data_IF_530178260987
#
_entry.id   IF_530178260987
#
_cell.length_a   1.000
_cell.length_b   1.000
_cell.length_c   1.000
_cell.angle_alpha   90.00
_cell.angle_beta   90.00
_cell.angle_gamma   90.00
#
_symmetry.space_group_name_H-M   'P 1'
#
loop_
_entity.id
_entity.type
_entity.pdbx_description
1 polymer ?
#
# COMPACT_ATOMS: atom_id res chain seq x y z
N UNK A 1 -3.33 -5.24 -9.08
CA UNK A 1 -2.35 -4.09 -8.00
C UNK A 1 -2.26 -3.20 -9.06
N UNK A 2 -2.13 -2.33 -8.91
CA UNK A 2 -1.91 -1.06 -9.39
C UNK A 2 -0.27 -0.20 -9.87
N UNK A 3 0.35 -0.18 -10.63
CA UNK A 3 1.58 0.62 -10.72
C UNK A 3 1.74 1.92 -9.61
N UNK A 4 2.65 2.41 -8.92
CA UNK A 4 2.45 3.07 -7.69
C UNK A 4 2.00 2.93 -6.20
N UNK A 5 1.33 1.76 -6.35
CA UNK A 5 0.70 1.58 -5.38
C UNK A 5 1.59 0.99 -3.93
N UNK A 6 1.22 1.05 -3.00
CA UNK A 6 2.26 0.69 -1.61
C UNK A 6 2.07 -0.59 -0.98
N UNK A 7 2.88 -1.44 -1.06
CA UNK A 7 2.62 -2.77 -0.31
C UNK A 7 3.69 -2.88 0.64
N UNK A 8 3.47 -4.24 1.20
CA UNK A 8 4.33 -5.06 1.99
C UNK A 8 4.36 -6.20 2.36
N UNK A 9 5.54 -6.98 2.50
CA UNK A 9 6.00 -8.47 1.84
C UNK A 9 4.37 -9.19 2.97
N UNK A 10 3.86 -10.27 2.28
CA UNK A 10 3.22 -11.52 2.89
C UNK A 10 4.50 -11.91 3.97
N UNK A 11 3.60 -12.16 5.17
CA UNK A 11 4.75 -12.73 5.97
C UNK A 11 5.13 -14.37 6.27
N UNK A 12 4.21 -15.24 4.96
CA UNK A 12 4.50 -16.34 4.40
C UNK A 12 4.84 -16.28 2.94
N UNK A 13 5.33 -15.81 2.49
CA UNK A 13 6.17 -15.69 1.50
C UNK A 13 7.45 -15.79 1.93
N UNK A 14 7.65 -17.16 1.13
CA UNK A 14 9.00 -18.13 1.64
C UNK A 14 10.11 -18.05 0.38
N UNK A 15 9.69 -17.10 -0.74
CA UNK A 15 10.95 -17.30 -1.68
C UNK A 15 11.78 -15.57 -1.25
N UNK A 16 13.13 -16.48 -0.94
CA UNK A 16 14.28 -15.13 -0.81
C UNK A 16 14.00 -15.11 0.67
N UNK A 17 14.94 -15.65 1.48
CA UNK A 17 15.16 -15.34 2.90
C UNK A 17 16.11 -14.64 3.63
N UNK A 18 17.28 -14.34 2.46
CA UNK A 18 18.33 -14.13 3.24
C UNK A 18 18.32 -12.41 3.89
N UNK A 19 17.67 -11.73 3.75
CA UNK A 19 17.53 -10.37 3.95
C UNK A 19 16.28 -10.31 4.88
N UNK A 20 15.53 -10.93 5.43
CA UNK A 20 13.71 -10.67 5.47
C UNK A 20 13.63 -9.48 6.25
N UNK A 21 13.12 -8.64 5.97
CA UNK A 21 12.71 -7.40 6.80
C UNK A 21 10.97 -7.04 5.50
N UNK A 22 10.43 -7.92 6.78
CA UNK A 22 8.91 -8.26 6.00
C UNK A 22 8.07 -6.50 6.08
N UNK A 23 8.54 -5.45 7.38
CA UNK A 23 7.39 -4.73 7.43
C UNK A 23 7.72 -3.40 7.15
N UNK A 24 9.20 -3.30 5.52
CA UNK A 24 9.77 -2.79 5.19
C UNK A 24 8.33 -2.09 4.11
N UNK A 25 7.91 -0.64 3.83
CA UNK A 25 6.62 -0.27 2.57
C UNK A 25 7.75 -0.60 1.38
N UNK A 26 7.12 -1.15 0.11
CA UNK A 26 7.56 -0.93 -1.02
C UNK A 26 6.63 -0.42 -2.06
N UNK A 27 7.18 0.33 -3.33
CA UNK A 27 6.05 0.96 -4.09
C UNK A 27 6.49 -0.35 -5.48
N UNK A 28 5.21 -0.44 -5.82
CA UNK A 28 5.29 -1.03 -7.17
C UNK A 28 5.42 -0.32 -8.71
N UNK A 29 6.57 -0.74 -8.95
CA UNK A 29 7.56 0.06 -10.01
C UNK A 29 6.71 -0.40 -11.33
N UNK A 30 7.07 -2.05 -11.42
CA UNK A 30 6.20 -2.30 -12.98
C UNK A 30 5.69 -3.60 -12.59
N UNK A 31 4.45 -3.99 -13.51
CA UNK A 31 3.87 -4.49 -14.00
C UNK A 31 3.75 -5.15 -15.26
N UNK A 32 3.95 -6.72 -15.34
CA UNK A 32 4.58 -7.53 -16.62
C UNK A 32 4.93 -6.66 -17.58
N UNK A 33 5.89 -6.77 -17.99
CA UNK A 33 5.91 -5.23 -19.58
C UNK A 33 6.32 -6.58 -20.70
N UNK A 34 5.72 -7.85 -20.90
CA UNK A 34 5.84 -8.51 -21.94
C UNK A 34 4.76 -9.31 -22.27
N UNK A 35 4.44 -10.02 -23.77
CA UNK A 35 3.60 -10.86 -24.47
C UNK A 35 3.20 -11.69 -24.10
N UNK A 36 4.01 -12.54 -23.11
CA UNK A 36 3.89 -14.20 -22.53
C UNK A 36 2.77 -13.86 -21.66
N UNK A 37 1.46 -13.91 -21.10
CA UNK A 37 1.06 -14.78 -20.31
C UNK A 37 1.60 -14.98 -19.03
N UNK A 38 2.37 -15.76 -18.65
CA UNK A 38 3.22 -15.73 -17.75
C UNK A 38 3.87 -14.94 -16.79
N UNK A 39 4.37 -13.97 -17.25
CA UNK A 39 5.17 -12.52 -16.65
C UNK A 39 3.88 -11.41 -16.43
N UNK A 40 2.68 -11.20 -16.25
CA UNK A 40 1.74 -10.38 -16.05
C UNK A 40 1.42 -10.94 -14.56
N UNK A 41 1.50 -11.86 -13.95
CA UNK A 41 1.23 -12.16 -13.08
C UNK A 41 2.34 -12.24 -11.62
N UNK A 42 3.07 -11.00 -12.13
CA UNK A 42 4.71 -10.43 -11.57
C UNK A 42 4.48 -8.62 -10.77
N UNK A 43 5.42 -8.54 -10.55
CA UNK A 43 5.76 -7.27 -9.96
C UNK A 43 7.05 -6.85 -9.50
N UNK A 44 7.42 -6.01 -10.13
CA UNK A 44 8.40 -5.46 -9.40
C UNK A 44 8.32 -4.41 -8.35
N UNK A 45 8.83 -4.47 -7.22
CA UNK A 45 8.34 -3.08 -6.04
C UNK A 45 10.24 -3.00 -5.88
N UNK A 46 10.04 -1.93 -5.40
CA UNK A 46 11.51 -1.05 -4.94
C UNK A 46 10.66 -0.56 -3.34
N UNK A 47 11.93 -1.64 -2.83
CA UNK A 47 11.17 -1.39 -1.12
C UNK A 47 12.20 0.52 -1.20
N UNK A 48 11.16 0.54 0.20
CA UNK A 48 11.57 2.23 0.84
C UNK A 48 13.45 2.08 1.11
N UNK A 49 14.19 0.95 2.07
CA UNK A 49 15.38 0.94 2.32
C UNK A 49 16.73 0.88 0.58
N UNK A 50 15.50 1.08 -0.62
CA UNK A 50 16.82 0.95 -1.35
C UNK A 50 16.44 -0.70 -2.26
N UNK A 51 16.31 -1.66 -1.43
CA UNK A 51 16.53 -2.88 -2.26
C UNK A 51 15.20 -2.99 -3.72
N UNK A 52 15.09 -3.99 -4.30
CA UNK A 52 14.55 -4.41 -5.07
C UNK A 52 14.60 -5.79 -5.45
N UNK A 53 12.88 -6.06 -5.93
CA UNK A 53 12.44 -7.39 -6.34
C UNK A 53 11.64 -7.95 -6.60
N UNK A 54 11.14 -8.88 -7.50
CA UNK A 54 9.82 -9.36 -8.35
C UNK A 54 9.62 -10.67 -7.54
N UNK A 55 7.86 -10.41 -7.56
CA UNK A 55 7.02 -10.84 -6.88
C UNK A 55 6.12 -11.28 -7.21
N UNK A 56 5.17 -12.73 -7.03
CA UNK A 56 4.11 -13.35 -7.50
C UNK A 56 3.39 -12.20 -7.09
N UNK A 57 2.09 -11.92 -8.25
CA UNK A 57 1.04 -11.17 -7.83
C UNK A 57 0.22 -12.22 -8.38
N UNK A 58 0.18 -12.74 -8.62
CA UNK A 58 -0.91 -13.80 -9.42
C UNK A 58 -0.26 -15.56 -9.75
N UNK A 59 1.01 -15.28 -9.92
CA UNK A 59 2.03 -16.47 -10.39
C UNK A 59 1.18 -17.59 -9.83
N UNK A 60 1.04 -18.66 -10.69
CA UNK A 60 0.57 -20.31 -9.98
C UNK A 60 -0.73 -19.60 -8.58
N UNK A 61 -1.38 -18.84 -8.82
CA UNK A 61 -2.40 -18.34 -7.91
C UNK A 61 -1.77 -18.13 -6.39
N UNK A 62 -0.77 -18.05 -6.38
CA UNK A 62 0.18 -16.94 -5.28
C UNK A 62 0.37 -15.53 -5.41
N UNK A 63 0.26 -15.05 -4.29
CA UNK A 63 0.49 -13.61 -3.92
C UNK A 63 1.47 -13.61 -3.07
N UNK A 64 2.41 -12.57 -3.28
CA UNK A 64 3.49 -12.45 -1.96
C UNK A 64 3.58 -10.84 -1.74
N UNK A 65 2.79 -10.35 -2.03
CA UNK A 65 2.61 -8.94 -1.54
C UNK A 65 1.03 -8.54 -0.93
N UNK A 66 1.38 -7.71 -0.08
CA UNK A 66 -0.33 -7.40 0.22
C UNK A 66 -0.20 -5.87 0.25
N UNK A 67 -1.50 -5.11 -0.25
CA UNK A 67 -1.74 -4.11 -0.37
C UNK A 67 -1.43 -3.16 0.79
N UNK A 68 -1.03 -2.34 1.05
CA UNK A 68 -0.78 -1.06 2.22
C UNK A 68 -1.51 0.18 1.77
N UNK A 69 -1.28 0.99 0.71
CA UNK A 69 -1.71 1.68 0.22
C UNK A 69 -1.68 1.82 -0.93
N UNK A 70 -2.51 2.23 -1.88
CA UNK A 70 -3.37 2.77 -3.38
C UNK A 70 -3.03 4.11 -3.71
N UNK A 71 -3.34 5.06 -2.72
CA UNK A 71 -3.60 6.31 -2.84
C UNK A 71 -2.79 7.05 -4.53
N UNK A 72 -1.75 6.68 -4.05
CA UNK A 72 -0.78 7.31 -5.25
C UNK A 72 -0.67 6.34 -6.40
N UNK A 73 -2.05 5.08 -6.75
CA UNK A 73 -1.67 4.71 -7.81
C UNK A 73 -3.36 5.38 -8.37
N UNK A 74 -3.43 6.86 -8.10
CA UNK A 74 -4.33 7.44 -8.66
C UNK A 74 -5.99 7.01 -8.47
N UNK A 75 -6.08 5.79 -7.85
CA UNK A 75 -7.07 5.72 -7.09
C UNK A 75 -8.37 6.69 -6.45
N UNK A 76 -9.36 7.19 -7.23
CA UNK A 76 -10.80 7.92 -6.65
C UNK A 76 -11.92 7.54 -6.12
N UNK A 77 -12.18 7.44 -5.11
CA UNK A 77 -13.81 6.99 -4.59
C UNK A 77 -14.51 8.37 -4.42
N UNK A 78 -15.20 9.00 -6.05
CA UNK A 78 -16.08 10.01 -6.06
C UNK A 78 -17.21 10.29 -5.00
N UNK A 79 -17.85 10.94 -4.82
CA UNK A 79 -19.02 11.06 -4.00
C UNK A 79 -18.69 10.47 -2.62
N UNK A 80 -17.55 10.26 -1.92
CA UNK A 80 -17.38 9.88 -0.86
C UNK A 80 -16.19 10.55 0.06
N UNK A 81 -16.76 11.11 1.11
CA UNK A 81 -15.81 11.68 1.98
C UNK A 81 -15.35 11.16 3.25
N UNK A 82 -13.84 11.40 3.74
CA UNK A 82 -13.78 10.50 4.86
C UNK A 82 -14.56 11.32 6.24
N UNK A 83 -15.20 10.17 7.14
CA UNK A 83 -15.57 10.87 8.16
C UNK A 83 -14.81 11.24 8.96
N UNK A 84 -13.44 11.22 9.46
CA UNK A 84 -12.68 11.47 10.23
C UNK A 84 -11.54 12.55 9.76
N UNK A 85 -10.90 12.57 8.52
CA UNK A 85 -10.44 13.85 8.28
C UNK A 85 -10.82 14.87 6.93
N UNK A 86 -12.24 14.22 6.46
CA UNK A 86 -12.89 15.32 5.85
C UNK A 86 -12.62 15.44 4.17
N UNK A 87 -11.35 14.32 3.82
CA UNK A 87 -11.08 14.09 2.81
C UNK A 87 -12.11 13.94 1.80
N UNK A 88 -11.96 14.40 0.44
CA UNK A 88 -12.95 14.34 -0.46
C UNK A 88 -12.40 14.83 -1.85
N UNK A 89 -12.66 13.83 -3.07
CA UNK A 89 -12.60 12.42 -2.67
C UNK A 89 -12.04 11.52 -1.48
N UNK A 90 -12.23 10.30 -1.26
CA UNK A 90 -11.53 8.87 -0.81
C UNK A 90 -10.86 8.92 -1.65
N UNK A 91 -9.73 9.38 -1.85
CA UNK A 91 -7.72 8.63 -2.05
C UNK A 91 -7.33 7.22 -1.83
N UNK A 92 -7.52 6.61 -3.29
CA UNK A 92 -7.13 5.15 -2.48
C UNK A 92 -8.65 4.05 -2.02
N UNK A 93 -7.87 3.03 -1.01
CA UNK A 93 -8.93 2.02 -0.39
C UNK A 93 -10.28 3.04 0.21
N UNK A 94 -11.59 2.94 0.31
CA UNK A 94 -12.34 3.16 0.91
C UNK A 94 -13.08 2.30 1.83
N UNK A 95 -12.66 2.82 3.27
CA UNK A 95 -13.52 1.69 4.26
C UNK A 95 -14.98 2.29 4.83
N UNK A 96 -15.59 1.36 4.50
CA UNK A 96 -17.50 1.70 4.57
C UNK A 96 -17.63 0.91 5.92
N UNK A 97 -18.21 1.26 7.12
CA UNK A 97 -18.53 0.74 8.26
C UNK A 97 -20.03 0.05 7.66
N UNK A 98 -20.09 -1.27 8.14
CA UNK A 98 -20.93 -2.29 8.28
C UNK A 98 -21.99 -1.40 9.14
N UNK A 99 -21.81 -1.37 10.39
CA UNK A 99 -22.95 -1.34 11.27
C UNK A 99 -23.39 0.24 11.05
N UNK A 100 -23.05 1.13 11.18
CA UNK A 100 -22.98 2.92 10.61
C UNK A 100 -23.11 3.24 9.67
N UNK A 101 -24.89 3.88 9.66
CA UNK A 101 -25.12 4.73 7.88
C UNK A 101 -24.39 5.83 7.86
N UNK A 102 -23.69 5.42 6.60
CA UNK A 102 -22.89 6.85 5.80
C UNK A 102 -21.38 6.49 6.42
N UNK A 103 -20.66 6.09 7.44
CA UNK A 103 -19.65 6.16 7.60
C UNK A 103 -18.42 5.87 6.71
N UNK A 104 -17.43 6.20 6.22
CA UNK A 104 -16.50 6.38 5.22
C UNK A 104 -15.33 6.61 6.04
N UNK A 105 -14.06 5.90 5.57
CA UNK A 105 -13.35 6.45 6.16
C UNK A 105 -12.05 5.93 4.89
N UNK A 106 -10.71 6.70 4.90
CA UNK A 106 -10.04 6.80 3.88
C UNK A 106 -8.75 5.94 5.06
N UNK A 107 -8.02 4.99 4.09
CA UNK A 107 -6.75 4.12 4.40
C UNK A 107 -6.50 4.81 5.74
N UNK A 108 -5.46 5.99 5.87
CA UNK A 108 -4.67 6.39 6.80
C UNK A 108 -6.30 6.73 8.21
N UNK A 109 -6.95 7.12 8.16
CA UNK A 109 -8.28 7.01 9.38
C UNK A 109 -8.54 6.08 9.54
N UNK A 110 -8.17 4.80 8.62
CA UNK A 110 -8.90 3.56 9.12
C UNK A 110 -7.75 2.51 9.98
N UNK A 111 -6.79 2.93 9.47
CA UNK A 111 -5.09 2.12 10.03
C UNK A 111 -4.95 3.40 11.63
N UNK A 112 -5.50 4.32 11.76
CA UNK A 112 -5.24 4.55 12.81
C UNK A 112 -5.78 5.14 13.80
N UNK A 113 -6.88 4.02 13.84
CA UNK A 113 -8.05 3.72 14.70
C UNK A 113 -9.36 4.55 14.57
N UNK A 114 -9.69 5.45 13.31
CA UNK A 114 -10.75 6.01 13.56
C UNK A 114 -12.10 5.76 13.32
N UNK A 115 -12.75 6.16 13.74
CA UNK A 115 -14.40 5.38 13.98
C UNK A 115 -14.01 4.26 15.19
N UNK A 116 -15.44 3.50 15.06
CA UNK A 116 -15.05 2.51 16.36
C UNK A 116 -14.06 0.93 15.85
N UNK A 117 -13.41 0.82 16.50
CA UNK A 117 -12.03 0.06 16.10
C UNK A 117 -13.03 -1.89 16.39
N UNK A 118 -14.72 -1.84 17.39
CA UNK A 118 -15.26 -3.36 17.22
C UNK A 118 -16.13 -3.30 15.84
N UNK A 119 -16.37 -2.06 15.09
CA UNK A 119 -17.58 -2.65 14.14
C UNK A 119 -16.87 -3.66 13.12
N UNK A 120 -17.29 -4.52 11.83
CA UNK A 120 -16.43 -4.66 10.61
C UNK A 120 -17.25 -3.52 10.13
N UNK A 121 -15.93 -3.43 8.66
CA UNK A 121 -15.75 -2.87 7.61
C UNK A 121 -16.05 -3.48 6.41
N UNK A 122 -16.67 -2.70 5.34
CA UNK A 122 -16.08 -3.07 3.63
C UNK A 122 -15.31 -2.65 3.61
N UNK A 123 -14.36 -3.16 2.91
CA UNK A 123 -12.88 -2.46 1.97
C UNK A 123 -13.33 -2.69 0.87
N UNK A 124 -13.07 -1.43 -0.27
CA UNK A 124 -12.88 -1.07 -1.26
C UNK A 124 -11.93 -1.04 -1.95
N UNK A 125 -11.16 -1.47 -2.97
CA UNK A 125 -10.03 -1.24 -3.44
C UNK A 125 -10.05 -0.29 -4.56
N UNK A 126 -11.01 -0.37 -5.04
CA UNK A 126 -11.02 0.53 -6.58
C UNK A 126 -13.01 0.76 -6.59
N UNK A 127 -13.09 1.69 -7.10
CA UNK A 127 -14.72 2.52 -7.76
C UNK A 127 -15.45 1.21 -7.87
N UNK A 128 -14.75 0.64 -8.34
CA UNK A 128 -15.74 -0.62 -9.63
C UNK A 128 -15.56 -2.01 -8.71
N UNK A 129 -14.74 -2.09 -7.54
CA UNK A 129 -14.77 -3.32 -6.21
C UNK A 129 -16.00 -3.59 -5.56
N UNK A 130 -16.37 -4.91 -5.89
CA UNK A 130 -17.95 -5.43 -5.02
C UNK A 130 -18.17 -5.24 -3.64
N UNK A 131 -16.26 -5.28 -3.21
CA UNK A 131 -16.24 -4.61 -1.42
C UNK A 131 -16.23 -5.99 -1.09
N UNK A 132 -15.37 -6.16 0.14
CA UNK A 132 -15.10 -7.08 0.71
C UNK A 132 -15.31 -6.91 2.33
N UNK A 133 -15.83 -7.70 3.17
CA UNK A 133 -15.86 -7.33 4.70
C UNK A 133 -14.92 -8.14 5.44
N UNK A 134 -14.37 -6.97 6.30
CA UNK A 134 -13.25 -7.05 7.36
C UNK A 134 -13.52 -6.88 8.28
N UNK A 135 -13.13 -7.98 9.28
CA UNK A 135 -13.84 -7.74 10.84
C UNK A 135 -13.19 -6.97 11.56
N UNK A 136 -13.30 -6.96 12.96
CA UNK A 136 -13.39 -5.60 13.41
C UNK A 136 -11.73 -5.75 13.81
N UNK A 137 -11.35 -4.19 13.64
CA UNK A 137 -9.69 -4.13 14.11
C UNK A 137 -9.26 -4.34 15.32
N UNK A 138 -10.22 -4.56 16.26
CA UNK A 138 -9.59 -5.19 17.87
C UNK A 138 -9.05 -6.12 17.53
N UNK A 139 -9.29 -7.10 16.86
CA UNK A 139 -9.35 -8.46 16.67
C UNK A 139 -7.94 -8.80 16.02
N UNK A 140 -7.59 -7.42 15.24
CA UNK A 140 -6.51 -7.67 14.75
C UNK A 140 -5.38 -7.46 14.97
N UNK A 141 -4.50 -8.66 14.00
CA UNK A 141 -2.90 -8.11 14.38
C UNK A 141 -1.97 -7.01 14.05
N UNK A 142 -1.92 -6.06 14.88
CA UNK A 142 -1.03 -5.04 14.39
C UNK A 142 0.16 -5.11 14.30
N UNK A 143 1.03 -4.81 12.88
CA UNK A 143 2.42 -4.90 12.31
C UNK A 143 2.96 -3.34 12.75
N UNK A 144 4.26 -3.43 13.45
CA UNK A 144 4.82 -2.09 13.12
C UNK A 144 5.96 -2.03 12.05
N UNK A 145 5.07 -0.93 10.75
CA UNK A 145 5.81 -0.98 9.28
C UNK A 145 6.88 0.19 9.69
N UNK A 146 7.78 0.18 9.02
CA UNK A 146 8.78 1.04 8.13
C UNK A 146 8.51 1.27 7.18
N UNK A 147 8.29 2.61 6.98
CA UNK A 147 8.39 3.54 5.79
C UNK A 147 9.55 5.07 6.14
N UNK A 148 9.47 5.48 4.70
CA UNK A 148 9.98 6.60 4.12
C UNK A 148 8.74 7.71 4.96
N UNK A 149 9.12 8.57 5.87
CA UNK A 149 8.20 9.34 6.15
C UNK A 149 8.90 10.57 7.04
N UNK A 150 8.29 11.78 7.17
CA UNK A 150 9.23 13.05 7.77
C UNK A 150 9.99 12.80 9.25
N UNK A 151 11.27 13.43 8.90
CA UNK A 151 12.28 13.23 9.79
C UNK A 151 13.02 11.71 9.40
N UNK A 152 12.54 11.05 8.55
CA UNK A 152 13.60 10.28 7.58
C UNK A 152 14.90 10.77 7.07
N UNK A 153 15.97 9.65 6.73
CA UNK A 153 16.72 10.21 6.55
C UNK A 153 17.46 9.36 5.04
N UNK A 154 17.49 9.95 4.17
CA UNK A 154 17.56 8.95 2.72
C UNK A 154 18.63 9.76 1.55
N UNK A 155 18.41 8.86 0.61
CA UNK A 155 19.79 9.36 -0.30
C UNK A 155 18.86 9.34 -1.53
N UNK A 156 19.97 9.28 -2.56
CA UNK A 156 19.15 9.32 -4.09
C UNK A 156 19.02 7.63 -4.06
N UNK A 157 17.17 7.84 -4.82
CA UNK A 157 16.71 6.36 -5.40
C UNK A 157 17.12 5.75 -6.52
N UNK A 158 16.97 4.45 -6.74
CA UNK A 158 17.37 4.08 -7.56
C UNK A 158 16.43 4.49 -9.20
N UNK A 159 15.29 5.21 -8.93
CA UNK A 159 14.95 6.37 -10.28
C UNK A 159 15.08 7.70 -10.06
N UNK A 160 16.25 8.04 -9.89
CA UNK A 160 16.55 9.40 -9.46
C UNK A 160 17.26 9.65 -10.93
N UNK A 161 16.44 11.17 -11.43
CA UNK A 161 17.02 11.32 -13.24
C UNK A 161 17.77 13.05 -12.76
N UNK A 162 17.32 13.26 -11.25
CA UNK A 162 17.32 15.19 -11.33
C UNK A 162 18.83 15.61 -10.92
N UNK A 163 20.12 14.55 -11.92
CA UNK A 163 20.98 15.55 -11.73
C UNK A 163 21.80 15.90 -9.98
N UNK A 164 22.30 16.68 -9.79
CA UNK A 164 23.09 17.29 -8.30
C UNK A 164 21.84 17.86 -7.43
N UNK A 165 20.36 18.10 -7.77
CA UNK A 165 19.76 19.13 -6.91
C UNK A 165 19.32 18.40 -5.55
N UNK A 166 20.37 17.66 -5.12
CA UNK A 166 20.07 17.07 -3.45
C UNK A 166 21.80 18.17 -3.03
N UNK A 167 21.59 18.67 -1.53
CA UNK A 167 22.53 19.57 -1.46
C UNK A 167 23.41 18.62 -0.74
N UNK A 168 23.42 17.66 -0.29
CA UNK A 168 24.39 16.35 -0.07
C UNK A 168 24.13 14.96 -0.81
N UNK A 169 24.97 13.75 -0.75
CA UNK A 169 24.16 12.57 -0.59
C UNK A 169 23.68 11.77 0.35
N UNK A 170 22.84 12.56 0.98
CA UNK A 170 21.76 12.37 1.82
C UNK A 170 21.37 13.59 2.30
N UNK A 171 19.77 13.32 2.11
CA UNK A 171 19.16 14.73 3.69
C UNK A 171 17.99 13.90 4.48
N UNK A 172 17.82 14.86 5.04
CA UNK A 172 16.53 13.94 6.05
C UNK A 172 15.29 15.07 5.49
N UNK A 173 14.13 14.08 5.19
CA UNK A 173 12.78 14.87 4.70
C UNK A 173 12.13 15.43 6.04
N UNK A 174 11.97 16.35 5.18
CA UNK A 174 11.03 17.84 5.99
C UNK A 174 9.37 17.19 6.22
#
# INVERSE_FOLDING_TARGET
>A
MNIGSRVIRRHTCTWDMTNFNANIIGVVNRYGITKTRSFHERATVIWDDGSHGIYRAGFAGKYDLLLYDNSTAGILHIGYNCCECNACPIAGMRWKCITCRDINLCTSCYMNDGHKVKHNFIRFISTYDKGHEIGPRILSKIIKIKQITAGSKVGRGITWVNGNDDISASTTLF
#
